data_IF_707119743157
#
_entry.id   IF_707119743157
#
_cell.length_a   1.000
_cell.length_b   1.000
_cell.length_c   1.000
_cell.angle_alpha   90.00
_cell.angle_beta   90.00
_cell.angle_gamma   90.00
#
_symmetry.space_group_name_H-M   'P 1'
#
loop_
_entity.id
_entity.type
_entity.pdbx_description
1 polymer ?
#
# COMPACT_ATOMS: atom_id res chain seq x y z
N UNK A 1 59.03 22.14 -49.48
CA UNK A 1 57.85 21.08 -50.21
C UNK A 1 56.75 20.90 -49.57
N UNK A 2 55.88 21.44 -49.73
CA UNK A 2 53.67 21.03 -49.13
C UNK A 2 53.73 20.69 -47.56
N UNK A 3 53.46 22.21 -46.85
CA UNK A 3 53.16 21.89 -45.63
C UNK A 3 51.15 20.94 -46.00
N UNK A 4 50.77 20.52 -44.98
CA UNK A 4 49.38 20.24 -45.37
C UNK A 4 48.65 20.30 -44.20
N UNK A 5 47.78 20.83 -43.50
CA UNK A 5 47.17 21.43 -42.32
C UNK A 5 46.05 20.78 -42.59
N UNK A 6 45.25 19.88 -41.56
CA UNK A 6 44.30 18.99 -41.39
C UNK A 6 43.55 19.79 -40.16
N UNK A 7 42.67 20.65 -40.53
CA UNK A 7 41.76 20.75 -39.92
C UNK A 7 40.51 19.92 -39.39
N UNK A 8 40.73 19.34 -38.03
CA UNK A 8 39.67 18.83 -37.30
C UNK A 8 38.24 19.89 -36.93
N UNK A 9 37.71 20.07 -37.60
CA UNK A 9 36.22 20.56 -37.08
C UNK A 9 35.96 19.67 -35.69
N UNK A 10 35.87 20.45 -34.78
CA UNK A 10 35.21 20.09 -33.77
C UNK A 10 33.51 20.07 -33.95
N UNK A 11 32.97 18.73 -33.45
CA UNK A 11 31.73 18.37 -33.55
C UNK A 11 30.84 18.99 -32.27
N UNK A 12 30.10 19.97 -32.48
CA UNK A 12 29.18 21.03 -31.33
C UNK A 12 28.21 19.22 -30.93
N UNK A 13 28.56 18.51 -29.73
CA UNK A 13 27.85 17.84 -28.90
C UNK A 13 26.68 18.29 -28.26
N UNK A 14 25.49 18.74 -28.86
CA UNK A 14 24.28 19.56 -28.22
C UNK A 14 24.27 18.95 -26.44
N UNK A 15 25.03 19.77 -25.73
CA UNK A 15 24.34 19.35 -24.20
C UNK A 15 22.96 19.55 -23.66
N UNK A 16 22.73 18.17 -22.83
CA UNK A 16 21.87 17.90 -22.45
C UNK A 16 21.01 19.17 -21.64
N UNK A 17 19.80 19.86 -22.40
CA UNK A 17 19.29 20.99 -21.23
C UNK A 17 19.39 20.35 -19.30
N UNK A 18 19.46 21.34 -18.55
CA UNK A 18 19.47 21.03 -17.23
C UNK A 18 17.81 20.47 -16.81
N UNK A 19 17.63 19.96 -16.91
CA UNK A 19 16.21 19.32 -15.69
C UNK A 19 16.45 20.01 -14.65
N UNK A 20 15.40 21.38 -14.42
CA UNK A 20 15.40 21.59 -13.72
C UNK A 20 15.31 20.91 -12.19
N UNK A 21 16.23 21.31 -11.04
CA UNK A 21 16.09 20.69 -9.81
C UNK A 21 14.55 20.68 -9.10
N UNK A 22 14.00 20.36 -9.37
CA UNK A 22 12.27 20.00 -8.81
C UNK A 22 12.96 19.53 -7.34
N UNK A 23 12.28 20.80 -6.61
CA UNK A 23 11.84 20.44 -5.20
C UNK A 23 12.04 19.43 -4.47
N UNK A 24 12.60 18.59 -4.02
CA UNK A 24 11.40 17.00 -3.73
C UNK A 24 10.21 17.44 -2.92
N UNK A 25 9.17 16.74 -3.70
CA UNK A 25 8.17 17.16 -3.05
C UNK A 25 7.79 16.80 -1.51
N UNK A 26 6.98 17.45 -0.98
CA UNK A 26 6.80 16.98 0.75
C UNK A 26 5.24 16.34 0.50
N UNK A 27 5.63 15.16 0.74
CA UNK A 27 4.38 14.15 1.06
C UNK A 27 3.77 14.67 2.24
N UNK A 28 4.02 15.49 3.16
CA UNK A 28 3.16 15.95 4.20
C UNK A 28 2.59 16.82 4.78
N UNK A 29 2.28 17.55 3.26
CA UNK A 29 1.71 18.95 2.82
C UNK A 29 0.43 18.50 2.14
N UNK A 30 0.55 16.89 1.85
CA UNK A 30 -0.96 16.61 1.05
C UNK A 30 -1.67 17.25 1.90
N UNK A 31 -3.06 17.48 1.80
CA UNK A 31 -4.68 17.23 2.49
C UNK A 31 -4.93 15.98 2.96
N UNK A 32 -5.60 15.74 4.26
CA UNK A 32 -5.48 14.54 4.73
C UNK A 32 -6.64 13.83 3.52
N UNK A 33 -7.55 15.02 2.80
CA UNK A 33 -8.60 13.74 2.19
C UNK A 33 -7.83 13.01 1.13
N UNK A 34 -7.11 13.35 0.29
CA UNK A 34 -6.18 13.31 -0.93
C UNK A 34 -4.84 12.46 -0.54
N UNK A 35 -4.51 12.52 0.92
CA UNK A 35 -3.96 11.09 1.25
C UNK A 35 -4.53 9.94 1.90
N UNK A 36 -5.93 10.10 2.21
CA UNK A 36 -7.06 9.27 2.24
C UNK A 36 -7.21 8.22 1.30
N UNK A 37 -7.33 9.18 0.44
CA UNK A 37 -7.93 8.54 -1.19
C UNK A 37 -6.62 7.95 -2.14
N UNK A 38 -5.01 8.57 -1.51
CA UNK A 38 -4.15 7.24 -2.25
C UNK A 38 -3.84 6.12 -1.24
N UNK A 39 -4.47 6.29 -0.01
CA UNK A 39 -4.09 5.36 1.32
C UNK A 39 -5.41 3.96 0.85
N UNK A 40 -5.96 4.33 0.22
CA UNK A 40 -7.36 3.26 0.39
C UNK A 40 -7.51 2.39 -1.06
N UNK A 41 -6.54 3.26 -1.94
CA UNK A 41 -5.86 2.15 -2.94
C UNK A 41 -5.07 1.31 -3.07
N UNK A 42 -3.92 1.37 -1.69
CA UNK A 42 -3.13 0.46 -1.16
C UNK A 42 -3.92 -0.77 -0.96
N UNK A 43 -2.41 -1.82 -0.83
CA UNK A 43 -2.54 -3.13 -0.36
C UNK A 43 -2.63 -2.60 1.13
N UNK A 44 -2.76 -4.21 2.26
CA UNK A 44 -2.53 -4.09 3.61
C UNK A 44 -1.54 -3.73 3.79
N UNK A 45 -0.63 -4.90 2.67
CA UNK A 45 0.32 -4.76 2.90
C UNK A 45 1.75 -3.43 3.14
N UNK A 46 1.19 -2.92 2.15
CA UNK A 46 1.79 -1.88 1.57
C UNK A 46 1.43 -0.69 2.52
N UNK A 47 0.65 -0.77 3.45
CA UNK A 47 -0.27 0.39 4.55
C UNK A 47 0.96 -0.30 5.54
N UNK A 48 0.62 -0.93 5.88
CA UNK A 48 1.24 -1.40 6.92
C UNK A 48 2.75 -1.54 6.85
N UNK A 49 3.47 -2.02 6.04
CA UNK A 49 5.14 -2.35 5.89
C UNK A 49 5.62 -0.60 5.37
N UNK A 50 4.74 0.10 4.46
CA UNK A 50 5.31 1.39 3.78
C UNK A 50 4.83 2.35 4.31
N UNK A 51 3.29 2.73 3.87
CA UNK A 51 2.86 3.91 3.86
C UNK A 51 2.80 4.39 5.61
N UNK A 52 2.35 4.11 6.44
CA UNK A 52 2.50 4.34 7.92
C UNK A 52 4.02 5.01 8.11
N UNK A 53 5.11 4.57 7.56
CA UNK A 53 6.64 5.22 7.90
C UNK A 53 6.98 5.98 6.93
N UNK A 54 6.10 6.54 5.80
CA UNK A 54 6.58 7.52 5.44
C UNK A 54 6.37 8.85 6.19
N UNK A 55 5.34 9.34 6.83
CA UNK A 55 5.52 10.80 7.74
C UNK A 55 4.43 10.52 8.82
N UNK A 56 4.77 11.73 9.42
CA UNK A 56 3.58 11.77 10.68
C UNK A 56 2.25 12.05 10.08
N UNK A 57 1.59 12.30 9.40
CA UNK A 57 0.17 12.93 8.70
C UNK A 57 0.08 11.46 8.25
N UNK A 58 0.66 10.85 7.41
CA UNK A 58 0.39 9.38 6.80
C UNK A 58 0.15 8.39 7.86
N UNK A 59 0.92 8.16 8.55
CA UNK A 59 0.68 7.56 9.54
C UNK A 59 -0.32 7.69 10.98
N UNK A 60 -0.70 9.04 11.04
CA UNK A 60 -2.10 8.93 11.62
C UNK A 60 -3.37 8.80 10.84
N UNK A 61 -3.60 9.19 9.65
CA UNK A 61 -4.45 8.33 8.69
C UNK A 61 -4.35 6.82 8.86
N UNK A 62 -3.48 6.02 8.63
CA UNK A 62 -3.01 4.86 8.55
C UNK A 62 -3.73 4.19 9.63
N UNK A 63 -4.31 4.64 10.76
CA UNK A 63 -4.49 4.27 11.86
C UNK A 63 -6.21 4.43 12.02
N UNK A 64 -6.48 5.34 11.55
CA UNK A 64 -8.25 5.66 11.18
C UNK A 64 -8.61 4.31 11.05
N UNK A 65 -9.71 4.59 12.11
CA UNK A 65 -10.78 2.97 11.41
C UNK A 65 -11.64 3.23 9.89
N UNK A 66 -11.63 4.24 10.00
CA UNK A 66 -12.23 4.35 8.34
C UNK A 66 -11.56 3.67 7.15
N UNK A 67 -9.99 3.45 7.12
CA UNK A 67 -8.98 3.37 6.37
C UNK A 67 -9.40 1.68 6.36
N UNK A 68 -9.96 1.64 6.94
CA UNK A 68 -10.07 -0.13 7.52
C UNK A 68 -11.44 -0.99 7.64
N UNK A 69 -12.59 0.03 6.68
CA UNK A 69 -13.66 -0.58 6.52
C UNK A 69 -13.53 -1.42 5.23
N UNK A 70 -12.42 -1.86 4.27
CA UNK A 70 -12.39 -2.82 3.47
C UNK A 70 -11.12 -2.88 3.59
N UNK A 71 -10.42 -4.63 3.48
CA UNK A 71 -9.98 -4.90 3.34
C UNK A 71 -9.28 -5.62 2.02
N UNK A 72 -8.31 -6.03 1.70
CA UNK A 72 -7.86 -6.78 0.59
C UNK A 72 -6.33 -7.19 0.85
N UNK A 73 -6.56 -8.64 0.62
CA UNK A 73 -5.17 -9.22 0.57
C UNK A 73 -5.08 -9.96 -0.32
N UNK A 74 -6.12 -10.36 -1.34
CA UNK A 74 -5.86 -11.68 -2.32
C UNK A 74 -4.60 -11.64 -2.95
N UNK A 75 -3.48 -10.44 -3.26
CA UNK A 75 -2.84 -10.35 -3.71
C UNK A 75 -1.43 -11.20 -2.94
N UNK A 76 -1.65 -11.19 -2.10
CA UNK A 76 -0.01 -11.71 -0.78
C UNK A 76 0.27 -13.29 -0.73
N UNK A 77 -0.64 -13.76 -1.77
CA UNK A 77 -0.09 -15.16 -1.80
C UNK A 77 1.36 -15.40 -2.57
N UNK A 78 2.35 -15.37 -2.40
CA UNK A 78 2.99 -15.93 -3.83
C UNK A 78 4.26 -17.01 -2.94
N UNK A 79 4.30 -17.73 -1.80
CA UNK A 79 5.32 -18.44 -0.72
C UNK A 79 4.80 -18.80 0.48
N UNK A 80 4.40 -20.07 0.77
CA UNK A 80 4.06 -21.06 1.97
C UNK A 80 4.46 -20.63 3.06
N UNK A 81 5.38 -19.48 3.00
CA UNK A 81 6.03 -19.68 4.34
C UNK A 81 5.76 -18.05 4.67
N UNK A 82 4.68 -17.43 4.31
CA UNK A 82 3.97 -16.16 4.53
C UNK A 82 2.94 -16.47 5.01
N UNK A 83 2.14 -17.96 5.50
CA UNK A 83 1.06 -17.80 6.01
C UNK A 83 0.71 -17.17 7.23
N UNK A 84 1.97 -17.46 8.29
CA UNK A 84 1.61 -16.74 9.45
C UNK A 84 1.66 -15.44 9.45
N UNK A 85 2.59 -14.77 8.81
CA UNK A 85 2.71 -13.52 8.51
C UNK A 85 1.26 -12.12 8.36
N UNK A 86 0.63 -13.19 7.03
CA UNK A 86 -0.34 -12.68 6.54
C UNK A 86 -1.93 -12.66 7.29
N UNK A 87 -1.87 -14.28 8.11
CA UNK A 87 -2.84 -14.03 8.96
C UNK A 87 -2.62 -12.73 10.20
N UNK A 88 -1.38 -12.89 10.82
CA UNK A 88 -1.26 -11.99 11.73
C UNK A 88 -1.80 -10.04 11.07
N UNK A 89 -1.08 -9.84 10.00
CA UNK A 89 -0.97 -9.05 9.34
C UNK A 89 -3.05 -8.61 9.39
N UNK A 90 -3.45 -9.90 8.68
CA UNK A 90 -5.22 -9.71 8.75
C UNK A 90 -5.69 -9.11 9.86
N UNK A 91 -5.50 -9.91 11.29
CA UNK A 91 -6.00 -9.62 12.26
C UNK A 91 -5.57 -8.40 12.76
N UNK A 92 -4.25 -7.74 12.43
CA UNK A 92 -3.86 -6.11 12.53
C UNK A 92 -5.14 -5.24 11.71
N UNK A 93 -5.55 -5.85 10.54
CA UNK A 93 -6.35 -4.78 9.88
C UNK A 93 -7.89 -4.89 10.35
N UNK A 94 -8.32 -5.79 11.01
CA UNK A 94 -9.82 -6.35 11.60
C UNK A 94 -9.66 -5.57 12.78
N UNK A 95 -8.29 -5.62 13.91
CA UNK A 95 -8.88 -4.59 14.75
C UNK A 95 -8.52 -3.23 14.59
N UNK A 96 -8.17 -2.21 13.59
CA UNK A 96 -8.05 -1.40 13.05
C UNK A 96 -9.70 -0.84 12.68
N UNK A 97 -10.18 -1.77 11.71
CA UNK A 97 -11.64 -1.68 11.79
C UNK A 97 -12.27 -1.29 13.40
N UNK A 98 -12.20 -1.74 14.28
CA UNK A 98 -12.67 -0.98 15.42
C UNK A 98 -13.93 -1.69 15.34
N UNK A 99 -14.48 -2.79 14.44
CA UNK A 99 -16.01 -3.42 14.44
C UNK A 99 -16.62 -2.01 12.78
N UNK A 100 -16.23 -2.03 12.73
CA UNK A 100 -16.43 -0.96 10.90
C UNK A 100 -16.02 -1.78 10.18
N UNK A 101 -15.73 -3.02 9.98
CA UNK A 101 -15.39 -3.52 8.49
C UNK A 101 -17.13 -3.96 7.69
N UNK A 102 -16.83 -3.41 6.68
CA UNK A 102 -17.82 -3.73 5.49
C UNK A 102 -17.57 -5.05 4.37
N UNK A 103 -16.42 -5.19 4.15
CA UNK A 103 -15.67 -6.18 3.16
C UNK A 103 -14.12 -6.44 3.39
N UNK A 104 -14.27 -7.26 3.38
CA UNK A 104 -12.80 -8.06 3.54
C UNK A 104 -12.65 -9.11 2.40
N UNK A 105 -11.56 -9.51 1.93
CA UNK A 105 -11.04 -10.10 0.61
C UNK A 105 -10.00 -11.31 0.97
N UNK A 106 -9.80 -12.44 1.03
CA UNK A 106 -9.00 -13.19 1.45
C UNK A 106 -8.55 -13.91 0.28
N UNK A 107 -7.28 -14.32 0.92
CA UNK A 107 -6.78 -15.19 -0.11
C UNK A 107 -6.49 -16.87 0.42
N UNK A 108 -5.59 -17.82 0.00
CA UNK A 108 -5.48 -18.96 0.23
C UNK A 108 -4.64 -19.45 1.60
N UNK A 109 -4.83 -17.89 2.49
CA UNK A 109 -3.97 -18.04 4.07
C UNK A 109 -5.35 -18.16 4.89
N UNK A 110 -6.38 -18.06 4.68
CA UNK A 110 -7.45 -18.91 5.36
C UNK A 110 -7.55 -20.19 5.77
N UNK A 111 -7.93 -20.10 7.45
CA UNK A 111 -7.92 -21.21 8.57
C UNK A 111 -9.05 -20.62 8.91
N UNK A 112 -9.71 -21.67 9.95
CA UNK A 112 -11.23 -21.38 10.87
C UNK A 112 -10.93 -20.37 11.87
N UNK A 113 -9.85 -20.46 12.58
CA UNK A 113 -9.48 -19.62 13.20
C UNK A 113 -8.89 -18.44 13.20
N UNK A 114 -8.76 -17.87 11.91
CA UNK A 114 -8.76 -16.21 11.67
C UNK A 114 -10.47 -15.91 11.02
N UNK A 115 -11.13 -17.20 10.44
CA UNK A 115 -12.36 -16.58 10.57
C UNK A 115 -13.47 -16.39 11.57
N UNK A 116 -13.61 -16.65 12.55
CA UNK A 116 -13.46 -16.88 13.76
C UNK A 116 -13.42 -15.79 14.20
N UNK A 117 -11.72 -15.14 14.55
CA UNK A 117 -11.72 -14.23 15.15
C UNK A 117 -11.98 -13.06 14.26
N UNK A 118 -12.83 -13.01 12.99
CA UNK A 118 -13.18 -11.92 12.17
C UNK A 118 -14.50 -11.83 12.56
N UNK A 119 -15.37 -12.69 13.11
CA UNK A 119 -16.31 -12.97 13.37
C UNK A 119 -16.67 -12.56 14.72
N UNK A 120 -15.85 -12.82 15.97
CA UNK A 120 -16.10 -12.14 16.78
C UNK A 120 -15.88 -10.79 17.05
N UNK A 121 -15.04 -10.48 16.21
CA UNK A 121 -14.42 -8.91 16.59
C UNK A 121 -15.80 -7.84 15.81
N UNK A 122 -16.28 -8.34 14.69
CA UNK A 122 -17.55 -7.75 14.51
C UNK A 122 -18.80 -7.84 14.98
N UNK A 123 -18.89 -8.90 15.95
CA UNK A 123 -20.16 -9.02 16.48
C UNK A 123 -20.12 -7.84 17.56
N UNK A 124 -19.53 -7.58 18.58
CA UNK A 124 -18.84 -6.44 19.38
C UNK A 124 -19.60 -4.69 18.99
N UNK A 125 -19.73 -5.27 17.26
CA UNK A 125 -19.91 -3.98 16.86
C UNK A 125 -21.53 -3.80 16.22
N UNK A 126 -22.40 -3.73 16.43
CA UNK A 126 -23.44 -3.66 15.89
C UNK A 126 -24.33 -4.20 14.60
N UNK A 127 -24.49 -5.64 14.42
CA UNK A 127 -24.88 -6.34 13.74
C UNK A 127 -25.39 -6.09 11.91
N UNK A 128 -23.56 -5.29 11.94
CA UNK A 128 -22.97 -5.11 10.80
C UNK A 128 -22.97 -6.43 9.54
N UNK A 129 -23.61 -6.50 8.38
CA UNK A 129 -23.52 -7.39 7.63
C UNK A 129 -22.15 -7.62 6.91
N UNK A 130 -21.00 -8.45 7.42
CA UNK A 130 -19.74 -8.41 6.61
C UNK A 130 -19.94 -9.00 5.35
N UNK A 131 -19.32 -8.71 4.60
CA UNK A 131 -18.96 -9.58 2.97
C UNK A 131 -17.60 -10.03 3.37
N UNK A 132 -17.58 -11.10 3.53
CA UNK A 132 -16.73 -12.40 3.82
C UNK A 132 -16.25 -12.64 1.77
N UNK A 133 -15.22 -12.17 1.13
CA UNK A 133 -14.80 -12.99 -0.29
C UNK A 133 -13.61 -13.90 0.29
N UNK A 134 -13.56 -14.87 -0.16
CA UNK A 134 -12.30 -16.21 0.13
C UNK A 134 -12.18 -16.28 -1.28
N UNK A 135 -10.89 -16.19 -1.98
CA UNK A 135 -10.30 -16.61 -3.43
C UNK A 135 -9.64 -18.02 -3.02
N UNK A 136 -9.69 -18.79 -3.49
CA UNK A 136 -8.50 -19.99 -3.70
C UNK A 136 -8.15 -19.82 -5.50
N UNK A 137 -6.88 -20.11 -5.18
CA UNK A 137 -6.22 -19.68 -6.41
C UNK A 137 -5.89 -21.28 -6.46
N UNK A 138 -6.52 -22.05 -7.41
CA UNK A 138 -5.94 -23.20 -8.24
C UNK A 138 -4.54 -23.42 -8.63
#
# INVERSE_FOLDING_TARGET
MTTSAFSKKKMKTSSPSPMKDEEPRNWADLPSELTSLILIRLSVADILNNAQKVCRPWRRICKEPSMWRKIDMRSLIRDRGMLDPLAIMCRHAVDRSQGGLVKIHLGNFVNDDLLDYIADREIDGFRQKICVDIYIFE
#
